data_IF_006746106420
#
_entry.id   IF_006746106420
#
_cell.length_a   1.000
_cell.length_b   1.000
_cell.length_c   1.000
_cell.angle_alpha   90.00
_cell.angle_beta   90.00
_cell.angle_gamma   90.00
#
_symmetry.space_group_name_H-M   'P 1'
#
loop_
_entity.id
_entity.type
_entity.pdbx_description
1 polymer ?
#
# COMPACT_ATOMS: atom_id res chain seq x y z
N UNK A 1 -1.65 7.27 -4.29
CA UNK A 1 -1.99 6.85 -5.39
C UNK A 1 -3.42 5.89 -4.96
N UNK A 2 -3.76 4.52 -5.79
CA UNK A 2 -4.62 4.07 -5.75
C UNK A 2 -4.48 2.57 -4.78
N UNK A 3 -4.66 2.21 -3.82
CA UNK A 3 -4.36 0.94 -2.82
C UNK A 3 -4.71 -0.09 -3.74
N UNK A 4 -5.87 -0.40 -4.51
CA UNK A 4 -5.91 -1.34 -5.41
C UNK A 4 -4.44 -1.75 -6.29
N UNK A 5 -4.28 -0.71 -7.11
CA UNK A 5 -2.97 -0.86 -7.56
C UNK A 5 -1.41 -0.97 -6.81
N UNK A 6 -1.57 -0.47 -6.18
CA UNK A 6 -0.47 -1.00 -4.35
C UNK A 6 -0.40 -1.83 -4.64
N UNK A 7 -1.69 -3.01 -4.72
CA UNK A 7 -1.93 -4.54 -3.90
C UNK A 7 -1.52 -5.22 -5.12
N UNK A 8 -2.00 -5.11 -6.25
CA UNK A 8 -1.99 -5.93 -7.31
C UNK A 8 -0.39 -6.01 -8.62
N UNK A 9 -0.01 -4.71 -8.83
CA UNK A 9 0.94 -4.10 -9.65
C UNK A 9 2.09 -4.86 -8.67
N UNK A 10 2.42 -4.89 -7.72
CA UNK A 10 4.19 -5.90 -7.49
C UNK A 10 3.78 -7.79 -7.71
N UNK A 11 2.44 -8.44 -7.71
CA UNK A 11 2.40 -9.20 -8.16
C UNK A 11 2.60 -9.75 -8.92
N UNK A 12 2.74 -8.62 -10.33
CA UNK A 12 2.92 -8.75 -11.74
C UNK A 12 3.65 -9.35 -12.03
N UNK A 13 3.80 -10.59 -12.89
CA UNK A 13 4.86 -11.07 -13.18
C UNK A 13 5.57 -10.58 -14.97
N UNK A 14 4.41 -10.17 -15.71
CA UNK A 14 4.55 -9.55 -16.92
C UNK A 14 5.44 -8.23 -17.13
N UNK A 15 5.79 -7.77 -17.68
CA UNK A 15 6.44 -6.65 -17.97
C UNK A 15 4.63 -5.47 -18.82
N UNK A 16 4.62 -4.56 -17.43
CA UNK A 16 3.44 -3.51 -17.57
C UNK A 16 3.58 -3.20 -18.67
N UNK A 17 4.83 -2.49 -19.25
CA UNK A 17 4.76 -1.66 -20.75
C UNK A 17 4.09 -2.40 -21.78
N UNK A 18 4.61 -3.63 -21.77
CA UNK A 18 4.29 -4.51 -23.02
C UNK A 18 2.97 -5.07 -22.90
N UNK A 19 2.06 -4.85 -21.82
CA UNK A 19 0.43 -4.97 -21.60
C UNK A 19 0.09 -4.13 -21.78
N UNK A 20 0.48 -2.39 -21.64
CA UNK A 20 -0.53 -1.66 -21.61
C UNK A 20 0.03 -1.16 -23.32
N UNK A 21 1.02 -1.60 -24.50
CA UNK A 21 1.44 -1.70 -25.33
C UNK A 21 0.31 -2.78 -26.29
N UNK A 22 -0.06 -3.47 -25.97
CA UNK A 22 -0.82 -4.71 -25.98
C UNK A 22 -2.45 -4.30 -25.92
N UNK A 23 -2.77 -3.04 -25.32
CA UNK A 23 -4.03 -2.67 -25.28
C UNK A 23 -4.75 -1.75 -25.83
N UNK A 24 -3.02 -0.75 -25.91
CA UNK A 24 -3.41 0.17 -27.26
C UNK A 24 -3.54 -0.37 -29.17
N UNK A 25 -3.03 -1.73 -29.12
CA UNK A 25 -3.22 -2.10 -30.13
C UNK A 25 -4.62 -3.09 -30.17
N UNK A 26 -5.28 -2.95 -29.18
CA UNK A 26 -6.36 -4.19 -29.40
C UNK A 26 -6.07 -5.30 -29.36
N UNK A 27 -4.76 -6.44 -29.09
CA UNK A 27 -4.39 -7.36 -29.07
C UNK A 27 -4.47 -7.97 -27.67
N UNK A 28 -4.80 -7.47 -26.38
CA UNK A 28 -4.87 -7.60 -25.33
C UNK A 28 -5.40 -9.56 -24.51
N UNK A 29 -6.12 -9.52 -25.95
CA UNK A 29 -6.63 -11.05 -25.63
C UNK A 29 -5.85 -12.11 -26.14
N UNK A 30 -4.64 -11.89 -26.82
CA UNK A 30 -3.61 -12.36 -27.21
C UNK A 30 -2.45 -12.95 -26.08
N UNK A 31 -2.54 -12.42 -24.75
CA UNK A 31 -1.38 -12.04 -24.09
C UNK A 31 -2.36 -12.64 -22.33
N UNK A 32 -1.41 -13.54 -21.89
CA UNK A 32 -1.95 -14.28 -20.87
C UNK A 32 -1.02 -12.98 -19.52
N UNK A 33 -1.91 -12.76 -18.70
CA UNK A 33 -1.59 -11.92 -17.69
C UNK A 33 -1.41 -12.37 -16.45
N UNK A 34 -0.13 -12.67 -15.67
CA UNK A 34 0.17 -13.85 -15.12
C UNK A 34 0.81 -12.63 -13.57
N UNK A 35 0.35 -13.37 -12.62
CA UNK A 35 0.42 -12.86 -11.26
C UNK A 35 0.98 -14.00 -10.09
N UNK A 36 1.96 -13.37 -9.33
CA UNK A 36 2.74 -14.87 -8.26
C UNK A 36 1.57 -14.92 -7.37
N UNK A 37 1.27 -16.40 -6.85
CA UNK A 37 0.45 -16.70 -5.99
C UNK A 37 1.09 -16.28 -4.63
N UNK A 38 0.79 -14.91 -4.52
CA UNK A 38 1.35 -14.31 -2.60
C UNK A 38 0.35 -13.61 -2.36
N UNK A 39 0.36 -13.31 -1.44
CA UNK A 39 -0.67 -12.10 -0.74
C UNK A 39 0.22 -10.52 -0.55
N UNK A 40 -1.03 -9.82 -0.41
CA UNK A 40 -0.31 -8.37 -0.58
C UNK A 40 -1.22 -7.54 0.80
N UNK A 41 -0.25 -6.65 1.32
CA UNK A 41 -1.21 -5.64 2.12
C UNK A 41 -0.78 -4.36 2.36
N UNK A 42 -1.57 -3.28 1.77
CA UNK A 42 -1.15 -2.27 1.58
C UNK A 42 -1.82 -1.25 3.21
N UNK A 43 -0.59 -0.77 3.49
CA UNK A 43 -1.46 0.60 4.36
C UNK A 43 -0.55 1.65 4.70
N UNK A 44 -1.29 2.85 4.01
CA UNK A 44 -1.10 3.92 4.42
C UNK A 44 -0.93 4.56 5.38
N UNK A 45 0.64 5.50 5.27
CA UNK A 45 0.66 6.87 6.15
C UNK A 45 -0.23 8.00 5.79
N UNK A 46 -1.19 8.86 6.73
CA UNK A 46 -1.81 9.58 6.53
C UNK A 46 -1.26 10.90 7.19
N UNK A 47 -1.49 11.96 6.58
CA UNK A 47 -1.47 13.42 7.96
C UNK A 47 -2.82 12.94 8.92
N UNK A 48 -2.75 13.59 10.22
CA UNK A 48 -3.64 13.78 10.85
C UNK A 48 -4.18 14.36 10.42
N UNK A 49 -6.04 14.25 10.96
CA UNK A 49 -7.08 14.74 10.38
C UNK A 49 -7.73 14.21 9.09
N UNK A 50 -6.66 13.73 7.91
CA UNK A 50 -7.15 13.15 6.94
C UNK A 50 -8.20 12.85 6.91
N UNK A 51 -9.13 13.55 5.13
CA UNK A 51 -10.37 12.95 4.87
C UNK A 51 -11.51 14.25 5.55
N UNK A 52 -11.07 14.82 6.62
CA UNK A 52 -11.32 16.31 7.32
C UNK A 52 -11.39 17.68 7.09
N UNK A 53 -9.87 17.29 7.94
CA UNK A 53 -9.09 18.54 8.09
C UNK A 53 -7.55 18.20 8.32
N UNK A 54 -6.73 17.90 7.30
CA UNK A 54 -5.37 17.26 7.29
C UNK A 54 -4.68 18.59 7.86
N UNK A 55 -3.36 17.82 8.84
CA UNK A 55 -2.31 18.41 9.40
C UNK A 55 -1.63 18.50 8.02
N UNK A 56 -1.01 19.96 7.39
CA UNK A 56 0.15 19.69 5.99
C UNK A 56 1.01 20.26 6.34
N UNK A 57 1.91 19.88 5.72
CA UNK A 57 3.50 20.48 5.77
C UNK A 57 4.45 20.05 6.98
N UNK A 58 3.79 19.35 7.14
CA UNK A 58 4.48 18.54 8.72
C UNK A 58 5.83 17.06 8.49
N UNK A 59 6.79 17.18 9.33
CA UNK A 59 7.97 16.33 8.56
C UNK A 59 7.88 14.89 9.01
N UNK A 60 8.19 14.34 8.17
CA UNK A 60 8.23 12.34 8.19
C UNK A 60 9.46 12.03 8.06
N UNK A 61 9.99 11.61 9.32
CA UNK A 61 11.45 10.56 8.77
C UNK A 61 10.63 9.39 8.11
N UNK A 62 11.99 8.33 7.19
CA UNK A 62 11.24 7.46 6.63
C UNK A 62 13.07 7.00 6.27
N UNK A 63 12.96 5.86 7.32
CA UNK A 63 14.34 4.84 6.72
C UNK A 63 13.70 3.69 5.45
N UNK A 64 14.16 4.13 4.36
CA UNK A 64 13.90 3.30 3.29
C UNK A 64 14.49 2.08 2.94
N UNK A 65 15.83 2.01 3.77
CA UNK A 65 17.09 1.07 3.57
C UNK A 65 16.52 -0.13 5.06
N UNK A 66 15.68 0.20 6.16
CA UNK A 66 15.35 -0.51 6.82
C UNK A 66 13.77 -1.51 6.65
N UNK A 67 12.80 -0.87 5.50
CA UNK A 67 11.87 -1.14 5.11
C UNK A 67 12.50 -2.37 3.74
N UNK A 68 13.15 -1.60 3.18
CA UNK A 68 13.86 -2.11 2.33
C UNK A 68 14.26 -3.87 2.41
N UNK A 69 15.01 -3.95 3.26
CA UNK A 69 15.88 -5.05 4.14
C UNK A 69 14.66 -5.97 4.93
N UNK A 70 13.57 -5.55 5.55
CA UNK A 70 12.46 -6.29 5.58
C UNK A 70 12.29 -7.15 4.49
N UNK A 71 11.75 -6.74 3.26
CA UNK A 71 11.27 -7.00 2.09
C UNK A 71 10.15 -6.18 1.57
N UNK A 72 9.39 -5.57 2.38
CA UNK A 72 8.69 -4.70 2.22
C UNK A 72 8.83 -3.34 1.12
N UNK A 73 7.50 -3.11 -0.05
CA UNK A 73 7.77 -2.03 -0.19
C UNK A 73 7.42 -0.62 0.16
N UNK A 74 8.26 0.49 -0.55
CA UNK A 74 7.81 1.72 0.19
C UNK A 74 7.14 2.36 -1.31
N UNK A 75 6.23 3.20 -1.25
CA UNK A 75 5.24 4.19 -1.46
C UNK A 75 5.68 5.47 -1.79
N UNK A 76 6.08 6.51 -2.08
CA UNK A 76 6.21 8.09 -1.74
C UNK A 76 4.47 8.41 -2.55
N UNK A 77 3.29 8.95 -2.03
CA UNK A 77 2.30 9.05 -2.79
C UNK A 77 1.95 10.64 -3.02
N UNK A 78 1.50 11.76 -1.88
CA UNK A 78 1.28 12.76 -2.16
C UNK A 78 2.14 13.34 -0.55
N UNK A 79 3.45 13.91 -1.34
CA UNK A 79 4.53 14.47 -0.16
C UNK A 79 5.40 15.00 -0.80
N UNK A 80 5.73 16.47 -0.09
CA UNK A 80 7.02 17.33 -0.82
C UNK A 80 8.27 17.16 -0.12
N UNK A 81 8.93 17.43 -1.15
CA UNK A 81 10.52 17.17 -0.45
C UNK A 81 11.39 18.39 -0.26
N UNK A 82 11.62 18.98 0.49
CA UNK A 82 12.65 20.17 0.99
C UNK A 82 13.86 19.96 2.02
N UNK A 83 15.02 20.42 1.24
CA UNK A 83 16.31 20.50 2.07
C UNK A 83 16.06 19.09 2.58
N UNK A 84 16.06 18.07 1.35
CA UNK A 84 16.27 16.50 1.94
C UNK A 84 15.28 16.15 3.10
N UNK A 85 14.28 16.65 3.23
CA UNK A 85 12.87 16.68 4.37
C UNK A 85 11.52 16.02 3.55
N UNK A 86 10.63 15.27 3.85
CA UNK A 86 9.59 14.70 3.41
C UNK A 86 8.73 15.74 4.02
N UNK A 87 7.67 16.34 3.30
CA UNK A 87 6.77 16.94 4.49
C UNK A 87 5.12 16.20 4.25
N UNK A 88 4.64 16.03 4.80
CA UNK A 88 3.07 15.94 4.29
C UNK A 88 2.51 16.81 3.42
N UNK A 89 1.42 16.57 2.59
CA UNK A 89 0.02 17.35 1.87
C UNK A 89 -1.15 17.29 3.01
N UNK A 90 -1.98 17.41 2.40
CA UNK A 90 -3.37 17.16 2.55
C UNK A 90 -3.82 15.58 2.24
N UNK A 91 -3.16 15.04 1.50
CA UNK A 91 -3.71 13.72 1.14
C UNK A 91 -2.95 12.30 1.63
N UNK A 92 -3.14 11.27 1.19
CA UNK A 92 -2.67 10.29 1.52
C UNK A 92 -0.94 9.97 1.77
N UNK A 93 0.26 10.63 2.41
CA UNK A 93 1.44 10.59 2.62
C UNK A 93 2.12 9.75 1.62
N UNK A 94 2.31 8.18 2.20
CA UNK A 94 2.78 7.17 2.03
C UNK A 94 2.66 6.08 2.26
N UNK A 95 2.78 4.79 1.26
CA UNK A 95 2.40 3.61 1.77
C UNK A 95 3.21 2.27 1.61
N UNK A 96 3.41 1.64 2.79
CA UNK A 96 3.83 0.31 2.64
C UNK A 96 2.70 -0.50 2.19
N UNK A 97 3.68 -1.65 1.54
CA UNK A 97 3.01 -2.54 1.24
C UNK A 97 3.98 -3.89 1.94
N UNK A 98 3.26 -5.05 2.14
CA UNK A 98 3.96 -6.42 2.42
C UNK A 98 3.57 -7.48 1.55
N UNK A 99 4.48 -8.21 1.14
CA UNK A 99 4.27 -9.52 0.20
C UNK A 99 4.59 -10.18 0.73
N UNK A 100 3.61 -11.43 1.40
CA UNK A 100 3.83 -12.77 1.72
C UNK A 100 3.37 -14.08 1.13
N UNK A 101 3.33 -14.92 1.51
CA UNK A 101 2.77 -16.28 1.42
C UNK A 101 0.97 -16.81 1.61
N UNK A 102 0.87 -15.56 2.75
CA UNK A 102 -0.43 -15.39 3.38
C UNK A 102 -0.67 -13.92 3.55
N UNK A 103 -2.12 -14.06 4.24
CA UNK A 103 -2.16 -12.32 4.44
C UNK A 103 -1.31 -12.29 5.87
N UNK A 104 -1.52 -13.35 7.01
CA UNK A 104 -0.84 -12.65 8.00
C UNK A 104 0.36 -12.32 8.11
N UNK A 105 1.24 -13.17 6.79
CA UNK A 105 2.75 -12.75 6.46
C UNK A 105 3.06 -11.03 6.11
N UNK A 106 2.13 -11.17 5.23
CA UNK A 106 1.73 -10.12 4.20
C UNK A 106 1.78 -8.61 5.20
N UNK A 107 0.54 -8.75 6.15
CA UNK A 107 0.21 -7.81 7.49
C UNK A 107 1.33 -7.54 8.06
N UNK A 108 1.75 -8.82 8.52
CA UNK A 108 3.32 -8.86 9.39
C UNK A 108 4.14 -7.77 8.70
N UNK A 109 4.64 -7.89 7.58
CA UNK A 109 5.92 -7.75 7.03
C UNK A 109 5.58 -6.49 6.65
N UNK A 110 4.28 -5.55 6.37
CA UNK A 110 3.96 -3.96 6.30
C UNK A 110 3.91 -3.40 7.74
N UNK A 111 3.73 -4.25 8.93
CA UNK A 111 3.78 -3.02 10.54
C UNK A 111 5.10 -3.41 10.71
N UNK A 112 5.89 -4.39 10.10
CA UNK A 112 7.35 -3.72 10.12
C UNK A 112 8.22 -2.80 9.75
N UNK A 113 7.55 -2.90 8.37
CA UNK A 113 8.21 -2.00 7.88
C UNK A 113 7.55 -0.20 7.83
N UNK A 114 6.39 -0.18 8.59
CA UNK A 114 5.89 0.99 9.02
C UNK A 114 6.40 1.39 10.47
N UNK A 115 7.25 0.58 11.10
CA UNK A 115 8.03 0.82 12.80
C UNK A 115 9.19 2.00 11.87
N UNK A 116 9.64 1.60 10.61
CA UNK A 116 10.64 2.80 10.00
C UNK A 116 9.96 4.04 9.62
N UNK A 117 8.92 4.36 10.07
CA UNK A 117 8.46 5.85 9.47
C UNK A 117 8.05 6.21 10.94
N UNK A 118 8.10 7.93 10.86
CA UNK A 118 7.95 8.71 12.15
C UNK A 118 7.94 9.62 11.56
N UNK A 119 6.71 10.24 12.18
CA UNK A 119 6.49 11.63 12.32
C UNK A 119 5.24 11.84 13.53
N UNK A 120 5.12 13.28 13.78
CA UNK A 120 4.39 13.56 15.15
C UNK A 120 2.60 13.46 14.70
N UNK A 121 2.38 14.06 13.46
CA UNK A 121 1.45 14.29 12.96
C UNK A 121 1.01 13.67 11.84
N UNK A 122 1.05 12.57 12.02
CA UNK A 122 0.52 11.22 11.25
C UNK A 122 -0.40 10.21 11.62
N UNK A 123 -1.16 9.47 10.64
CA UNK A 123 -1.89 8.48 11.59
C UNK A 123 -1.90 7.37 10.67
N UNK A 124 -2.26 6.05 10.68
CA UNK A 124 -1.63 4.88 10.20
C UNK A 124 -2.93 4.44 10.61
N UNK A 125 -3.92 2.91 9.79
CA UNK A 125 -5.14 2.15 10.22
C UNK A 125 -4.11 0.30 10.02
N UNK A 126 -4.13 0.49 11.69
CA UNK A 126 -3.19 -0.80 11.64
C UNK A 126 -4.16 -1.83 12.00
N UNK A 127 -5.24 -1.75 11.86
CA UNK A 127 -6.26 -2.85 11.24
C UNK A 127 -6.47 -3.36 9.85
N UNK A 128 -6.30 -2.85 9.43
CA UNK A 128 -6.09 -3.40 7.58
C UNK A 128 -5.14 -4.46 7.45
N UNK A 129 -6.11 -5.52 7.28
CA UNK A 129 -5.07 -6.74 6.33
C UNK A 129 -5.05 -7.99 7.71
N UNK A 130 -5.88 -7.47 8.70
CA UNK A 130 -5.83 -8.37 9.82
C UNK A 130 -6.86 -9.95 9.81
N UNK A 131 -6.47 -10.92 10.30
CA UNK A 131 -7.15 -11.63 10.62
C UNK A 131 -8.81 -11.72 10.95
N UNK A 132 -8.63 -10.99 11.89
CA UNK A 132 -10.20 -9.88 13.03
C UNK A 132 -11.01 -9.02 11.97
N UNK A 133 -10.22 -7.99 10.92
CA UNK A 133 -11.19 -7.54 10.53
C UNK A 133 -11.14 -8.18 9.05
N UNK A 134 -10.85 -8.96 8.44
CA UNK A 134 -11.12 -10.01 7.48
C UNK A 134 -12.25 -10.76 7.79
N UNK A 135 -12.37 -11.52 8.77
CA UNK A 135 -13.47 -12.37 9.59
C UNK A 135 -14.87 -11.74 9.33
N UNK A 136 -14.60 -10.53 10.02
CA UNK A 136 -15.72 -9.48 10.11
C UNK A 136 -16.66 -9.11 9.00
N UNK A 137 -15.70 -8.75 7.81
CA UNK A 137 -16.22 -8.43 6.71
C UNK A 137 -16.70 -9.57 5.93
N UNK A 138 -15.99 -11.24 6.01
CA UNK A 138 -16.84 -12.32 5.63
C UNK A 138 -17.92 -12.65 6.20
N UNK A 139 -18.31 -12.33 7.67
CA UNK A 139 -19.57 -12.59 8.51
C UNK A 139 -20.78 -11.62 8.14
N UNK A 140 -20.05 -10.26 7.95
CA UNK A 140 -20.94 -9.67 7.22
C UNK A 140 -21.66 -9.64 6.44
N UNK A 141 -20.62 -10.34 5.04
CA UNK A 141 -20.86 -10.41 3.40
C UNK A 141 -22.26 -12.14 3.81
N UNK A 142 -21.91 -12.71 4.09
CA UNK A 142 -22.91 -13.93 5.02
C UNK A 142 -24.10 -13.70 5.13
N UNK A 143 -24.06 -12.53 6.14
CA UNK A 143 -25.16 -12.31 6.83
C UNK A 143 -26.05 -11.54 6.18
N UNK A 144 -25.57 -10.45 4.47
CA UNK A 144 -26.42 -9.84 3.84
C UNK A 144 -26.79 -11.56 2.93
N UNK A 145 -26.00 -11.87 2.67
CA UNK A 145 -26.68 -12.85 1.35
C UNK A 145 -27.71 -13.92 1.75
N UNK A 146 -27.75 -14.01 3.34
CA UNK A 146 -28.64 -15.43 3.66
C UNK A 146 -27.75 -16.95 3.88
#
# INVERSE_FOLDING_TARGET
GDPEAMNVLPLLQNDFVDICYSMVEGKLNRKKVEFLEKATVCKYVVPEGYGVKSMENEPISVNESAIKNIGALLYYASVNMKNEKIYTTSSRSLAVVGIGDNLSEAERLCEEGLKHIQGEHIFIRHDIGTEKLIEKRILHMKKIRG
#
